data_IF_804096112735
#
_entry.id   IF_804096112735
#
_cell.length_a   1.000
_cell.length_b   1.000
_cell.length_c   1.000
_cell.angle_alpha   90.00
_cell.angle_beta   90.00
_cell.angle_gamma   90.00
#
_symmetry.space_group_name_H-M   'P 1'
#
loop_
_entity.id
_entity.type
_entity.pdbx_description
1 polymer ?
#
# COMPACT_ATOMS: atom_id res chain seq x y z
N UNK A 1 8.75 2.03 -7.30
CA UNK A 1 9.55 2.54 -8.36
C UNK A 1 9.44 1.11 -9.29
N UNK A 2 9.93 2.23 -10.30
CA UNK A 2 9.64 1.17 -11.72
C UNK A 2 10.72 0.52 -12.69
N UNK A 3 11.72 1.47 -12.40
CA UNK A 3 12.85 1.28 -13.61
C UNK A 3 13.95 0.45 -13.10
N UNK A 4 14.19 -0.12 -12.07
CA UNK A 4 14.74 -0.73 -11.67
C UNK A 4 14.82 -2.01 -12.82
N UNK A 5 13.75 -3.14 -13.17
CA UNK A 5 13.39 -4.40 -13.45
C UNK A 5 13.85 -3.65 -15.66
N UNK A 6 13.29 -3.32 -16.18
CA UNK A 6 13.74 -2.29 -17.26
C UNK A 6 15.15 -2.37 -17.26
N UNK A 7 15.80 -1.56 -16.42
CA UNK A 7 17.02 -1.42 -15.97
C UNK A 7 18.27 -2.58 -16.43
N UNK A 8 17.73 -3.49 -15.66
CA UNK A 8 18.77 -4.88 -15.26
C UNK A 8 18.40 -5.79 -16.74
N UNK A 9 17.31 -5.67 -17.17
CA UNK A 9 16.58 -6.48 -18.44
C UNK A 9 17.68 -5.88 -19.39
N UNK A 10 17.80 -4.78 -19.64
CA UNK A 10 18.78 -4.29 -20.85
C UNK A 10 20.23 -4.23 -20.15
N UNK A 11 20.47 -4.06 -19.31
CA UNK A 11 22.06 -4.69 -19.14
C UNK A 11 22.08 -6.47 -19.22
N UNK A 12 21.28 -7.11 -19.00
CA UNK A 12 21.10 -8.54 -19.74
C UNK A 12 20.67 -9.10 -20.48
N UNK A 13 20.49 -7.82 -21.82
CA UNK A 13 20.57 -8.13 -23.26
C UNK A 13 19.29 -8.85 -23.39
N UNK A 14 18.00 -8.64 -22.13
CA UNK A 14 17.14 -9.32 -22.53
C UNK A 14 15.83 -8.65 -23.03
N UNK A 15 14.66 -9.10 -23.15
CA UNK A 15 13.96 -8.05 -23.37
C UNK A 15 12.76 -8.30 -22.33
N UNK A 16 12.03 -6.80 -21.81
CA UNK A 16 11.40 -6.55 -21.13
C UNK A 16 9.83 -7.74 -21.92
N UNK A 17 8.96 -8.06 -20.77
CA UNK A 17 7.59 -8.48 -21.56
C UNK A 17 6.46 -7.50 -21.39
N UNK A 18 5.66 -7.56 -22.44
CA UNK A 18 5.43 -6.72 -22.87
C UNK A 18 3.46 -7.05 -23.29
N UNK A 19 2.61 -7.00 -22.21
CA UNK A 19 1.36 -7.36 -22.47
C UNK A 19 1.04 -9.00 -22.02
N UNK A 20 2.32 -9.77 -22.16
CA UNK A 20 2.18 -11.63 -21.86
C UNK A 20 3.21 -11.79 -21.74
N UNK A 21 3.65 -12.85 -20.50
CA UNK A 21 4.82 -13.71 -20.51
C UNK A 21 4.55 -15.47 -20.18
N UNK A 22 4.88 -16.03 -20.86
CA UNK A 22 4.72 -17.60 -21.14
C UNK A 22 3.31 -17.87 -21.50
N UNK A 23 2.87 -16.94 -22.77
CA UNK A 23 1.24 -17.23 -22.43
C UNK A 23 -0.01 -16.87 -21.50
N UNK A 24 0.30 -16.51 -20.89
CA UNK A 24 -0.51 -15.81 -19.98
C UNK A 24 -0.06 -13.87 -19.76
N UNK A 25 -1.53 -13.30 -19.68
CA UNK A 25 -1.90 -12.37 -19.72
C UNK A 25 -0.93 -11.35 -18.76
N UNK A 26 0.15 -10.28 -19.02
CA UNK A 26 0.75 -9.97 -17.65
C UNK A 26 0.96 -8.21 -18.06
N UNK A 27 0.66 -7.46 -17.03
CA UNK A 27 0.86 -5.86 -17.59
C UNK A 27 2.10 -5.38 -17.97
N UNK A 28 2.31 -4.60 -18.85
CA UNK A 28 3.27 -4.08 -19.77
C UNK A 28 4.23 -3.21 -18.44
N UNK A 29 5.48 -3.43 -18.37
CA UNK A 29 6.75 -2.82 -18.09
C UNK A 29 6.16 -1.37 -18.13
N UNK A 30 6.13 -0.13 -16.72
CA UNK A 30 5.78 0.89 -16.65
C UNK A 30 7.00 1.67 -16.86
N UNK A 31 8.10 1.35 -16.13
CA UNK A 31 9.35 2.35 -16.09
C UNK A 31 9.99 2.40 -17.54
N UNK A 32 11.52 2.75 -17.02
CA UNK A 32 12.48 3.11 -17.54
C UNK A 32 13.33 2.64 -17.47
N UNK A 33 14.11 2.56 -18.76
CA UNK A 33 15.71 1.94 -18.46
C UNK A 33 16.61 3.10 -17.94
N UNK A 34 17.10 2.92 -16.73
CA UNK A 34 18.08 3.87 -16.61
C UNK A 34 19.73 4.34 -16.94
N UNK A 35 19.94 3.12 -17.49
CA UNK A 35 21.01 2.75 -18.12
C UNK A 35 21.94 4.57 -18.66
N UNK A 36 20.87 5.03 -19.74
CA UNK A 36 21.51 6.08 -20.46
C UNK A 36 21.90 6.99 -19.35
N UNK A 37 21.22 7.47 -18.28
CA UNK A 37 21.52 8.22 -17.27
C UNK A 37 22.58 7.73 -16.20
N UNK A 38 22.46 6.71 -16.01
CA UNK A 38 23.97 5.63 -15.41
C UNK A 38 25.54 6.01 -16.09
N UNK A 39 25.06 6.05 -17.23
CA UNK A 39 26.56 6.30 -18.51
C UNK A 39 26.40 7.67 -18.87
N UNK A 40 25.95 8.57 -18.28
CA UNK A 40 26.24 10.11 -18.39
C UNK A 40 25.65 10.45 -19.89
N UNK A 41 24.73 9.84 -20.84
CA UNK A 41 24.11 9.58 -21.71
C UNK A 41 22.75 10.85 -21.93
N UNK A 42 22.15 10.97 -20.95
CA UNK A 42 21.29 11.64 -20.72
C UNK A 42 21.04 12.16 -19.43
N UNK A 43 20.68 13.34 -18.70
CA UNK A 43 20.35 13.45 -17.59
C UNK A 43 19.16 13.29 -16.57
N UNK A 44 17.98 12.81 -17.60
CA UNK A 44 16.36 11.93 -17.05
C UNK A 44 16.21 11.47 -18.34
N UNK A 45 15.68 9.68 -17.69
CA UNK A 45 14.50 9.29 -18.36
C UNK A 45 13.43 9.24 -18.51
N UNK A 46 12.90 10.10 -17.53
CA UNK A 46 11.31 10.87 -17.86
C UNK A 46 11.33 12.28 -18.34
N UNK A 47 10.71 12.30 -19.03
CA UNK A 47 10.42 13.85 -19.55
C UNK A 47 9.78 14.54 -18.25
N UNK A 48 9.99 16.00 -18.34
CA UNK A 48 10.01 17.22 -17.17
C UNK A 48 8.37 17.22 -17.10
N UNK A 49 7.34 16.94 -18.23
CA UNK A 49 6.19 16.94 -18.17
C UNK A 49 5.17 15.53 -17.97
N UNK A 50 6.12 14.68 -17.50
CA UNK A 50 5.46 13.16 -17.75
C UNK A 50 5.15 13.19 -16.37
N UNK A 51 3.87 13.01 -15.39
CA UNK A 51 3.21 13.09 -14.39
C UNK A 51 3.69 11.62 -13.92
N UNK A 52 4.58 11.22 -12.53
CA UNK A 52 4.46 9.81 -12.10
C UNK A 52 3.22 10.08 -10.61
N UNK A 53 2.48 9.23 -10.47
CA UNK A 53 1.70 9.49 -9.55
C UNK A 53 2.06 8.00 -8.69
N UNK A 54 1.92 8.41 -7.73
CA UNK A 54 1.51 6.87 -5.94
C UNK A 54 0.43 7.47 -5.03
N UNK A 55 -0.06 6.00 -5.00
CA UNK A 55 -1.31 6.17 -3.92
C UNK A 55 -0.76 4.73 -2.96
N UNK A 56 -0.90 5.13 -1.44
CA UNK A 56 -1.03 4.48 -0.34
C UNK A 56 -1.73 4.52 0.84
N UNK A 57 -2.74 3.90 1.15
CA UNK A 57 -3.69 3.63 2.00
C UNK A 57 -4.09 5.11 2.37
N UNK A 58 -4.48 5.82 0.91
CA UNK A 58 -5.36 6.80 0.93
C UNK A 58 -4.29 8.21 0.93
N UNK A 59 -3.34 7.87 1.30
CA UNK A 59 -2.38 8.77 0.87
C UNK A 59 -1.78 8.69 -0.11
N UNK A 60 -1.45 10.48 -1.25
CA UNK A 60 -1.65 10.04 -2.37
C UNK A 60 -0.32 11.15 -3.23
N UNK A 61 0.10 11.25 -4.31
CA UNK A 61 1.03 11.97 -4.43
C UNK A 61 1.16 11.73 -6.28
N UNK A 62 1.45 13.01 -6.72
CA UNK A 62 1.56 13.34 -8.27
C UNK A 62 3.21 14.16 -8.58
N UNK A 63 4.04 13.51 -9.23
CA UNK A 63 5.08 14.45 -9.31
C UNK A 63 5.14 14.82 -10.88
N UNK A 64 5.30 16.35 -11.53
CA UNK A 64 4.94 16.41 -12.38
C UNK A 64 7.03 17.20 -12.91
N UNK A 65 7.62 16.98 -12.94
CA UNK A 65 8.66 17.91 -13.44
C UNK A 65 9.18 18.10 -12.09
N UNK A 66 9.27 19.08 -11.26
CA UNK A 66 10.17 19.89 -10.12
C UNK A 66 9.01 19.40 -9.10
N UNK A 67 7.60 19.37 -9.91
CA UNK A 67 6.22 20.08 -8.51
C UNK A 67 5.98 18.77 -7.93
N UNK A 68 5.95 19.01 -6.74
CA UNK A 68 4.36 17.39 -6.15
C UNK A 68 3.57 17.92 -5.73
N UNK A 69 2.43 17.15 -5.91
CA UNK A 69 1.16 17.54 -5.31
C UNK A 69 1.14 16.54 -4.39
N UNK A 70 0.90 16.64 -3.11
CA UNK A 70 0.34 15.59 -1.83
C UNK A 70 -0.65 15.38 -1.41
N UNK A 71 -1.22 14.35 -1.05
CA UNK A 71 -2.19 14.65 0.10
C UNK A 71 -2.09 12.99 1.08
N UNK A 72 -2.13 13.62 2.32
CA UNK A 72 -1.96 12.49 3.55
C UNK A 72 -3.32 12.65 4.00
N UNK A 73 -3.75 11.55 4.61
CA UNK A 73 -4.69 11.56 5.67
C UNK A 73 -4.51 11.39 7.13
N UNK A 74 -5.30 11.77 7.61
CA UNK A 74 -4.94 11.62 9.38
C UNK A 74 -4.64 10.65 9.69
N UNK A 75 -3.72 9.95 10.66
CA UNK A 75 -2.88 11.75 11.81
C UNK A 75 -2.00 12.36 11.39
N UNK A 76 -1.19 11.87 10.07
CA UNK A 76 -0.23 12.52 9.71
C UNK A 76 -0.34 13.68 8.88
N UNK A 77 -1.69 14.10 8.08
CA UNK A 77 -2.00 15.40 7.21
C UNK A 77 -3.69 15.51 7.70
N UNK A 78 -4.09 16.29 6.85
CA UNK A 78 -5.47 17.05 6.76
C UNK A 78 -6.30 16.48 6.12
N UNK A 79 -5.91 15.49 5.15
CA UNK A 79 -6.80 15.31 4.04
C UNK A 79 -6.59 15.86 2.64
N UNK A 80 -6.22 16.95 2.84
CA UNK A 80 -5.94 18.15 1.98
C UNK A 80 -5.11 17.98 0.97
N UNK A 81 -5.29 18.73 -0.21
CA UNK A 81 -3.79 18.33 -1.26
C UNK A 81 -3.03 19.89 -1.33
N UNK A 82 -1.78 19.62 -1.30
CA UNK A 82 -0.62 20.79 -0.96
C UNK A 82 0.09 20.40 -2.23
N UNK A 83 0.58 21.65 -2.69
CA UNK A 83 1.68 21.65 -3.98
C UNK A 83 3.14 22.24 -3.53
N UNK A 84 4.11 21.43 -4.03
CA UNK A 84 5.02 21.90 -3.48
C UNK A 84 6.44 22.12 -4.98
N UNK A 85 7.24 22.94 -4.86
CA UNK A 85 8.04 22.72 -5.69
C UNK A 85 9.52 21.97 -5.01
N UNK A 86 9.77 20.64 -5.30
CA UNK A 86 10.68 20.25 -4.34
C UNK A 86 12.00 20.35 -4.76
N UNK A 87 12.16 20.82 -5.87
CA UNK A 87 13.59 21.36 -6.32
C UNK A 87 14.09 22.07 -5.50
N UNK A 88 13.46 23.21 -5.05
CA UNK A 88 13.61 24.28 -3.96
C UNK A 88 13.17 24.45 -2.54
N UNK A 89 12.18 23.19 -2.49
CA UNK A 89 11.58 23.07 -1.43
C UNK A 89 11.99 21.47 -0.92
N UNK A 90 12.63 20.95 -0.68
CA UNK A 90 12.56 19.24 -0.53
C UNK A 90 11.94 18.87 0.98
N UNK A 91 12.10 19.72 1.46
CA UNK A 91 11.19 19.37 3.02
C UNK A 91 9.63 19.62 2.88
N UNK A 92 8.95 20.13 1.50
CA UNK A 92 7.21 20.27 1.73
C UNK A 92 6.87 21.58 2.16
N UNK A 93 7.78 22.06 2.54
CA UNK A 93 7.37 23.57 3.72
C UNK A 93 6.49 24.65 3.61
N UNK A 94 6.46 24.98 2.20
CA UNK A 94 5.62 26.25 2.00
C UNK A 94 4.46 25.68 1.05
N UNK A 95 3.98 25.70 1.28
CA UNK A 95 2.49 25.31 0.00
C UNK A 95 1.75 26.40 -1.09
N UNK A 96 1.75 26.06 -2.57
CA UNK A 96 2.20 26.93 -3.38
C UNK A 96 0.44 27.05 -4.26
N UNK A 97 -0.19 25.81 -3.69
CA UNK A 97 -1.90 26.00 -3.84
C UNK A 97 -2.09 26.46 -4.44
N UNK A 98 -2.47 27.92 -3.18
CA UNK A 98 -2.94 29.25 -3.57
C UNK A 98 -2.19 30.46 -4.82
N UNK A 99 -1.17 30.13 -4.52
CA UNK A 99 -0.07 31.05 -5.39
C UNK A 99 0.23 30.09 -7.31
N UNK A 100 -0.28 29.25 -6.90
CA UNK A 100 -0.54 28.44 -8.56
C UNK A 100 -1.23 27.78 -8.61
N UNK A 101 -2.40 28.31 -8.55
CA UNK A 101 -3.85 27.31 -8.78
C UNK A 101 -4.09 26.55 -10.33
N UNK A 102 -3.52 27.32 -11.15
CA UNK A 102 -3.55 26.50 -12.88
C UNK A 102 -2.61 24.95 -12.28
N UNK A 103 -1.60 25.34 -11.91
CA UNK A 103 -0.55 24.27 -11.44
C UNK A 103 -1.35 23.05 -10.68
N UNK A 104 -1.56 23.80 -9.73
CA UNK A 104 -2.19 23.24 -8.97
C UNK A 104 -3.45 22.07 -9.32
N UNK A 105 -4.27 22.60 -9.99
CA UNK A 105 -5.59 22.09 -10.88
C UNK A 105 -4.94 21.34 -11.78
N UNK A 106 -4.23 21.50 -12.77
CA UNK A 106 -3.43 20.35 -13.49
C UNK A 106 -2.79 19.14 -12.47
N UNK A 107 -2.39 19.65 -11.60
CA UNK A 107 -1.39 18.18 -10.71
C UNK A 107 -2.53 17.33 -10.26
N UNK A 108 -3.76 17.93 -9.91
CA UNK A 108 -5.44 16.97 -9.50
C UNK A 108 -5.99 16.29 -10.77
N UNK A 109 -5.57 17.13 -11.98
CA UNK A 109 -6.05 16.02 -13.32
C UNK A 109 -5.04 14.53 -13.36
N UNK A 110 -3.65 15.57 -13.22
CA UNK A 110 -2.85 14.21 -13.35
C UNK A 110 -3.07 12.55 -12.58
N UNK A 111 -3.32 13.42 -11.39
CA UNK A 111 -3.67 12.48 -10.48
C UNK A 111 -4.75 11.48 -10.35
N UNK A 112 -5.66 12.20 -11.33
CA UNK A 112 -7.10 11.37 -11.64
C UNK A 112 -6.68 10.54 -12.43
N UNK A 113 -6.08 11.25 -13.48
CA UNK A 113 -5.53 9.97 -14.59
C UNK A 113 -4.95 8.90 -14.44
N UNK A 114 -3.52 9.38 -13.16
CA UNK A 114 -2.87 8.07 -12.65
C UNK A 114 -4.03 7.09 -12.15
N UNK A 115 -5.03 7.42 -11.18
CA UNK A 115 -5.73 6.85 -10.26
C UNK A 115 -6.75 5.42 -11.03
N UNK A 116 -7.01 6.36 -12.25
CA UNK A 116 -8.00 5.25 -13.15
C UNK A 116 -7.02 4.90 -13.80
N UNK A 117 -6.16 4.90 -14.84
CA UNK A 117 -5.30 4.13 -15.10
C UNK A 117 -4.63 2.76 -13.96
N UNK A 118 -4.05 3.05 -13.21
CA UNK A 118 -3.76 2.43 -12.46
C UNK A 118 -4.75 1.64 -11.38
N UNK A 119 -6.14 1.81 -11.48
CA UNK A 119 -7.09 1.05 -10.62
C UNK A 119 -7.24 1.74 -9.29
N UNK A 120 -6.83 2.70 -8.67
CA UNK A 120 -6.81 3.41 -7.54
C UNK A 120 -8.23 2.87 -6.83
N UNK A 121 -8.88 2.34 -5.75
CA UNK A 121 -9.69 2.22 -5.03
C UNK A 121 -10.09 3.85 -3.93
N UNK A 122 -11.19 4.01 -3.81
CA UNK A 122 -11.20 5.03 -2.86
C UNK A 122 -11.11 4.50 -1.41
N UNK A 123 -11.05 5.19 -0.54
CA UNK A 123 -10.54 4.74 1.03
C UNK A 123 -11.79 4.81 1.73
N UNK A 124 -12.41 4.03 2.46
CA UNK A 124 -13.75 4.46 2.92
C UNK A 124 -13.81 5.37 3.96
N UNK A 125 -15.06 5.79 3.74
CA UNK A 125 -15.02 7.04 5.03
C UNK A 125 -14.43 7.14 6.24
N UNK A 126 -13.90 7.70 7.16
CA UNK A 126 -13.65 7.49 8.51
C UNK A 126 -12.45 6.58 8.80
N UNK A 127 -11.90 5.94 7.60
CA UNK A 127 -10.47 5.05 7.39
C UNK A 127 -9.42 5.79 8.21
N UNK A 128 -8.78 4.94 8.92
CA UNK A 128 -7.62 5.08 9.47
C UNK A 128 -6.63 4.18 9.11
N UNK A 129 -5.17 4.24 9.02
CA UNK A 129 -4.14 3.09 8.61
C UNK A 129 -4.40 2.35 9.52
N UNK A 130 -4.07 3.04 10.86
CA UNK A 130 -4.03 2.38 11.77
C UNK A 130 -4.98 1.36 13.03
N UNK A 131 -6.19 2.14 12.53
CA UNK A 131 -7.34 1.65 13.00
C UNK A 131 -7.72 0.05 12.29
N UNK A 132 -7.52 -0.26 10.93
CA UNK A 132 -7.29 -1.09 10.16
C UNK A 132 -6.45 -2.28 10.19
N UNK A 133 -5.10 -1.88 10.77
CA UNK A 133 -3.96 -2.36 10.79
C UNK A 133 -4.09 -2.73 12.01
N UNK A 134 -4.62 -2.77 13.35
CA UNK A 134 -5.11 -3.33 14.57
C UNK A 134 -6.05 -3.92 14.06
N UNK A 135 -7.09 -3.70 13.84
CA UNK A 135 -8.30 -4.70 13.08
C UNK A 135 -8.20 -6.13 12.42
N UNK A 136 -7.16 -6.15 12.00
CA UNK A 136 -6.95 -7.33 11.17
C UNK A 136 -5.54 -7.63 12.06
N UNK A 137 -4.52 -7.36 12.64
CA UNK A 137 -3.58 -8.08 13.69
C UNK A 137 -4.44 -8.67 14.81
N UNK A 138 -5.81 -8.15 15.23
CA UNK A 138 -6.35 -8.85 16.05
C UNK A 138 -7.42 -9.67 15.34
N UNK A 139 -7.98 -10.02 14.42
CA UNK A 139 -8.51 -10.92 13.53
C UNK A 139 -8.00 -11.94 13.12
N UNK A 140 -6.20 -11.54 12.53
CA UNK A 140 -5.35 -12.65 11.69
C UNK A 140 -5.16 -13.61 13.02
N UNK A 141 -4.06 -12.61 13.84
CA UNK A 141 -3.78 -13.57 15.22
C UNK A 141 -3.97 -13.76 15.95
N UNK A 142 -4.66 -13.01 16.69
CA UNK A 142 -5.11 -12.91 18.00
C UNK A 142 -6.50 -13.83 18.39
N UNK A 143 -7.69 -13.27 17.39
CA UNK A 143 -8.77 -14.33 17.44
C UNK A 143 -9.01 -16.07 17.08
N UNK A 144 -7.76 -16.40 16.61
CA UNK A 144 -8.00 -17.78 15.97
C UNK A 144 -7.59 -18.79 17.38
N UNK A 145 -6.13 -17.81 18.03
CA UNK A 145 -5.49 -18.15 19.05
C UNK A 145 -6.45 -18.39 20.39
N UNK A 146 -7.46 -16.94 20.71
CA UNK A 146 -8.15 -17.13 21.67
C UNK A 146 -9.70 -18.37 21.72
N UNK A 147 -9.64 -18.50 20.08
CA UNK A 147 -10.79 -19.85 20.09
C UNK A 147 -10.17 -21.02 19.69
N UNK A 148 -9.28 -21.52 19.70
CA UNK A 148 -8.33 -22.51 19.72
C UNK A 148 -7.99 -22.47 21.36
N UNK A 149 -7.86 -21.64 22.00
CA UNK A 149 -7.51 -21.46 23.53
C UNK A 149 -8.90 -22.12 23.93
N UNK A 150 -9.87 -21.49 24.02
CA UNK A 150 -11.08 -21.57 24.57
C UNK A 150 -12.23 -23.17 24.00
N UNK A 151 -11.75 -23.97 23.04
CA UNK A 151 -11.93 -24.88 22.48
C UNK A 151 -10.75 -25.81 23.41
N UNK A 152 -9.73 -25.68 23.58
CA UNK A 152 -9.09 -26.52 24.81
C UNK A 152 -9.63 -26.75 26.51
N UNK A 153 -10.40 -25.35 26.82
CA UNK A 153 -10.62 -25.26 28.10
C UNK A 153 -11.93 -26.10 27.97
N UNK A 154 -12.37 -25.59 26.86
CA UNK A 154 -13.91 -26.83 26.77
C UNK A 154 -13.94 -28.54 26.71
N UNK A 155 -12.75 -29.20 25.94
CA UNK A 155 -12.49 -29.99 26.18
C UNK A 155 -11.93 -30.67 27.51
N UNK A 156 -11.34 -29.79 28.35
CA UNK A 156 -10.45 -29.88 29.65
C UNK A 156 -11.96 -30.09 30.36
N UNK A 157 -12.75 -29.01 30.39
CA UNK A 157 -13.89 -28.67 30.97
C UNK A 157 -14.57 -30.20 31.55
N UNK A 158 -15.23 -30.43 29.66
CA UNK A 158 -15.88 -32.12 29.56
C UNK A 158 -15.24 -33.23 30.29
N UNK A 159 -14.12 -33.37 30.17
CA UNK A 159 -13.12 -34.60 30.59
C UNK A 159 -13.17 -34.45 32.54
N UNK A 160 -12.78 -33.19 33.20
CA UNK A 160 -12.78 -32.94 34.47
C UNK A 160 -14.28 -33.50 34.59
N UNK A 161 -15.78 -32.71 34.15
CA UNK A 161 -16.98 -33.37 34.57
C UNK A 161 -17.43 -35.16 33.98
N UNK A 162 -16.80 -35.57 33.31
CA UNK A 162 -16.79 -36.71 32.96
C UNK A 162 -16.14 -37.89 34.19
N UNK A 163 -14.72 -37.56 34.24
CA UNK A 163 -14.27 -37.59 35.70
C UNK A 163 -15.01 -37.43 37.48
N UNK A 164 -15.86 -36.07 37.35
CA UNK A 164 -16.26 -36.29 38.49
C UNK A 164 -16.88 -37.18 38.65
N UNK A 165 -18.00 -37.04 37.46
CA UNK A 165 -19.45 -38.42 37.37
C UNK A 165 -18.79 -39.56 37.43
N UNK A 166 -18.04 -39.91 36.72
CA UNK A 166 -17.68 -41.86 37.09
C UNK A 166 -17.10 -41.73 38.59
N UNK A 167 -16.44 -40.88 38.99
CA UNK A 167 -16.04 -40.95 40.62
C UNK A 167 -17.27 -41.01 41.41
N UNK A 168 -18.21 -39.99 41.45
CA UNK A 168 -20.10 -40.28 42.30
C UNK A 168 -20.31 -41.36 41.66
N UNK A 169 -20.49 -42.24 40.23
CA UNK A 169 -21.25 -43.06 40.25
C UNK A 169 -20.39 -44.26 41.08
N UNK A 170 -18.62 -44.54 41.29
CA UNK A 170 -18.19 -45.79 41.46
C UNK A 170 -18.22 -45.40 43.17
N UNK A 171 -18.19 -44.36 43.95
CA UNK A 171 -18.56 -44.18 45.61
C UNK A 171 -20.34 -44.88 45.30
N UNK A 172 -21.61 -44.56 44.70
CA UNK A 172 -22.55 -45.45 44.86
C UNK A 172 -22.68 -46.85 44.68
N UNK A 173 -21.90 -47.04 44.08
CA UNK A 173 -21.74 -48.73 43.97
C UNK A 173 -21.20 -49.67 44.70
N UNK A 174 -20.36 -48.73 45.76
CA UNK A 174 -19.24 -49.77 46.83
C UNK A 174 -20.12 -49.19 48.06
N UNK A 175 -21.70 -48.99 48.23
CA UNK A 175 -22.19 -49.44 49.39
C UNK A 175 -23.33 -49.75 48.93
#
# INVERSE_FOLDING_TARGET
>A
MTDIAPTLLALAAVRGQNGSYRGRPAEPMTGANLWPVLTGATDSVHPADQAIGYELSGNAAVFRGDYKLVKNLPPTGTGEWHLYDIARDPGETRDLAGAMPALFKALQADYAAFASRDRVLPMPAGYTAEAQINRNGFNRSVRPKLLRGLAVLLVLGVLVAGAVRWRRKRKARGT
#
